data_IF_501684751355
#
_entry.id   IF_501684751355
#
_cell.length_a   1.000
_cell.length_b   1.000
_cell.length_c   1.000
_cell.angle_alpha   90.00
_cell.angle_beta   90.00
_cell.angle_gamma   90.00
#
_symmetry.space_group_name_H-M   'P 1'
#
loop_
_entity.id
_entity.type
_entity.pdbx_description
1 polymer ?
#
# COMPACT_ATOMS: atom_id res chain seq x y z
N UNK A 1 -23.83 -0.33 2.98
CA UNK A 1 -22.92 -1.23 2.35
C UNK A 1 -21.76 -0.98 1.41
N UNK A 2 -20.68 -0.52 2.48
CA UNK A 2 -19.64 0.15 1.81
C UNK A 2 -18.55 -0.50 1.11
N UNK A 3 -18.28 -0.41 0.02
CA UNK A 3 -17.31 -0.81 -1.34
C UNK A 3 -17.79 -1.69 -1.93
N UNK A 4 -18.33 -0.98 -3.06
CA UNK A 4 -18.88 -1.92 -4.38
C UNK A 4 -17.82 -2.15 -5.87
N UNK A 5 -16.35 -2.03 -4.88
CA UNK A 5 -15.24 -2.70 -5.78
C UNK A 5 -14.02 -3.34 -5.63
N UNK A 6 -13.59 -4.53 -5.69
CA UNK A 6 -12.28 -5.07 -5.68
C UNK A 6 -11.05 -3.65 -5.29
N UNK A 7 -10.99 -3.59 -4.43
CA UNK A 7 -9.24 -2.61 -4.42
C UNK A 7 -8.37 -3.26 -5.29
N UNK A 8 -7.89 -2.10 -6.08
CA UNK A 8 -7.11 -2.63 -7.20
C UNK A 8 -5.83 -3.26 -6.48
N UNK A 9 -5.49 -3.99 -7.20
CA UNK A 9 -3.97 -4.70 -6.44
C UNK A 9 -2.50 -3.60 -6.73
N UNK A 10 -1.84 -3.49 -6.56
CA UNK A 10 -0.67 -2.80 -6.79
C UNK A 10 -0.14 -3.26 -8.14
N UNK A 11 0.66 -2.36 -8.54
CA UNK A 11 1.69 -2.58 -10.07
C UNK A 11 2.49 -4.10 -10.38
N UNK A 12 2.49 -4.97 -9.01
CA UNK A 12 2.97 -6.50 -9.06
C UNK A 12 1.92 -7.18 -8.82
N UNK A 13 0.79 -6.82 -8.28
CA UNK A 13 -0.56 -7.74 -8.30
C UNK A 13 -0.70 -8.13 -6.54
N UNK A 14 -0.14 -7.09 -5.86
CA UNK A 14 -0.10 -7.46 -4.43
C UNK A 14 -1.15 -6.21 -3.78
N UNK A 15 -1.79 -6.90 -2.75
CA UNK A 15 -2.71 -6.23 -1.91
C UNK A 15 -2.22 -5.23 -1.60
N UNK A 16 -2.66 -4.02 -1.25
CA UNK A 16 -2.54 -2.99 -0.63
C UNK A 16 -2.44 -2.92 0.86
N UNK A 17 -1.45 -2.67 1.36
CA UNK A 17 -1.48 -2.22 3.12
C UNK A 17 -2.23 -1.87 3.29
N UNK A 18 -2.93 -2.01 4.01
CA UNK A 18 -4.24 -1.05 5.15
C UNK A 18 -3.65 -0.94 6.83
N UNK A 19 -3.56 -0.21 7.32
CA UNK A 19 -3.49 0.41 8.57
C UNK A 19 -4.39 1.20 9.26
N UNK A 20 -5.32 1.22 10.28
CA UNK A 20 -6.00 2.10 10.51
C UNK A 20 -6.10 1.88 12.05
N UNK A 21 -6.09 2.70 12.78
CA UNK A 21 -5.14 4.01 13.02
C UNK A 21 -3.92 4.34 12.31
N UNK A 22 -3.65 4.71 11.10
CA UNK A 22 -2.49 5.77 10.41
C UNK A 22 -2.02 6.15 11.61
N UNK A 23 -0.25 6.12 11.47
CA UNK A 23 0.66 6.90 11.75
C UNK A 23 0.74 8.08 11.09
N UNK A 24 0.83 8.16 9.74
CA UNK A 24 0.81 9.21 9.27
C UNK A 24 -1.01 10.41 9.21
N UNK A 25 -1.89 9.98 9.67
CA UNK A 25 -2.83 10.35 9.34
C UNK A 25 -4.40 9.38 9.78
N UNK A 26 -5.42 9.60 9.36
CA UNK A 26 -6.65 8.85 9.52
C UNK A 26 -6.29 7.74 9.19
N UNK A 27 -5.88 7.01 8.15
CA UNK A 27 -5.26 6.03 7.64
C UNK A 27 -4.31 5.96 6.88
N UNK A 28 -3.40 4.60 6.93
CA UNK A 28 -2.16 4.28 6.09
C UNK A 28 -2.22 3.50 5.28
N UNK A 29 -2.09 3.54 3.71
CA UNK A 29 -2.42 2.67 2.60
C UNK A 29 -0.93 2.65 1.69
N UNK A 30 -0.09 1.51 2.32
CA UNK A 30 1.33 1.27 1.54
C UNK A 30 1.23 -0.01 1.05
N UNK A 31 2.25 -0.48 -0.25
CA UNK A 31 2.88 -1.63 -0.92
C UNK A 31 4.34 -1.73 -0.51
N UNK A 32 5.07 -2.32 -0.40
CA UNK A 32 6.36 -3.37 -0.34
C UNK A 32 6.91 -3.47 -1.63
N UNK A 33 6.40 -2.52 -2.73
CA UNK A 33 7.09 -2.39 -4.24
C UNK A 33 6.88 -4.40 -4.73
N UNK A 34 8.13 -4.47 -5.60
CA UNK A 34 7.88 -5.57 -6.42
C UNK A 34 8.21 -6.77 -4.91
N UNK A 35 9.34 -6.57 -4.23
CA UNK A 35 10.29 -7.59 -3.32
C UNK A 35 9.15 -8.16 -2.59
N UNK A 36 8.05 -7.33 -1.80
CA UNK A 36 7.66 -7.33 -0.38
C UNK A 36 7.73 -7.34 0.92
N UNK A 37 9.25 -6.38 0.66
CA UNK A 37 9.90 -6.52 1.88
C UNK A 37 9.96 -4.75 2.32
N UNK A 38 9.77 -3.68 3.49
CA UNK A 38 10.06 -2.98 3.71
C UNK A 38 11.03 -2.56 3.13
N UNK A 39 11.19 -1.13 2.75
CA UNK A 39 12.32 -0.65 2.33
C UNK A 39 12.69 -1.28 0.21
N UNK A 40 13.33 -0.35 0.05
CA UNK A 40 14.30 -0.59 -1.20
C UNK A 40 13.94 0.37 -2.28
N UNK A 41 14.79 0.18 -3.33
CA UNK A 41 14.74 1.13 -4.17
C UNK A 41 14.50 1.18 -6.10
N UNK A 42 13.78 2.11 -6.66
CA UNK A 42 13.29 1.98 -7.77
C UNK A 42 12.30 0.57 -8.00
N UNK A 43 12.48 -0.14 -8.12
CA UNK A 43 11.07 -0.93 -8.07
C UNK A 43 11.19 -1.51 -7.46
N UNK A 44 11.50 -2.07 -6.54
CA UNK A 44 11.50 -2.04 -5.01
C UNK A 44 11.14 -1.23 -4.18
N UNK A 45 10.84 -0.03 -4.37
CA UNK A 45 10.40 0.85 -3.50
C UNK A 45 9.18 0.91 -2.85
N UNK A 46 9.03 0.66 -1.61
CA UNK A 46 7.58 1.49 -1.14
C UNK A 46 6.90 2.31 -1.42
N UNK A 47 5.15 2.05 -1.83
CA UNK A 47 4.64 2.87 -2.38
C UNK A 47 3.58 3.38 -1.49
N UNK A 48 3.83 4.55 -0.26
CA UNK A 48 2.90 4.50 0.66
C UNK A 48 1.84 5.92 -0.20
N UNK A 49 0.75 6.12 0.67
CA UNK A 49 -0.02 6.15 -0.08
C UNK A 49 -0.06 8.53 1.28
N UNK A 50 0.83 8.33 1.83
CA UNK A 50 0.95 10.00 2.07
C UNK A 50 2.44 10.59 1.96
N UNK A 51 2.80 10.04 1.22
CA UNK A 51 4.15 10.92 0.32
C UNK A 51 3.76 10.90 -1.14
#
# INVERSE_FOLDING_TARGET
>A
PYLPKPVPLDPWGRPYQYCGPGEHGDYDLFSYGKDGVEGGEGYDKDIVSWE
#
